data_IF_292014176382
#
_entry.id   IF_292014176382
#
_cell.length_a   1.000
_cell.length_b   1.000
_cell.length_c   1.000
_cell.angle_alpha   90.00
_cell.angle_beta   90.00
_cell.angle_gamma   90.00
#
_symmetry.space_group_name_H-M   'P 1'
#
loop_
_entity.id
_entity.type
_entity.pdbx_description
1 polymer ?
#
# COMPACT_ATOMS: atom_id res chain seq x y z
N UNK A 1 -38.55 -8.29 11.78
CA UNK A 1 -37.28 -8.82 10.66
C UNK A 1 -36.84 -10.03 11.54
N UNK A 2 -36.46 -11.66 11.11
CA UNK A 2 -36.96 -12.56 11.55
C UNK A 2 -34.96 -12.83 11.37
N UNK A 3 -35.22 -13.68 12.61
CA UNK A 3 -33.67 -13.84 13.17
C UNK A 3 -32.82 -14.43 12.22
N UNK A 4 -32.90 -15.15 11.14
CA UNK A 4 -32.30 -15.88 10.13
C UNK A 4 -31.66 -14.23 9.11
N UNK A 5 -32.51 -13.15 9.19
CA UNK A 5 -32.12 -12.37 8.27
C UNK A 5 -31.26 -11.57 9.34
N UNK A 6 -31.56 -10.91 10.36
CA UNK A 6 -30.24 -10.66 11.05
C UNK A 6 -28.88 -11.45 11.45
N UNK A 7 -28.94 -12.70 11.15
CA UNK A 7 -27.77 -13.51 11.21
C UNK A 7 -26.80 -13.48 9.91
N UNK A 8 -27.51 -13.70 8.62
CA UNK A 8 -26.87 -13.26 7.51
C UNK A 8 -26.68 -11.65 7.54
N UNK A 9 -27.14 -11.06 7.68
CA UNK A 9 -26.98 -9.24 7.16
C UNK A 9 -25.33 -9.00 8.03
N UNK A 10 -25.47 -9.47 9.50
CA UNK A 10 -24.09 -9.76 10.52
C UNK A 10 -22.77 -10.72 9.99
N UNK A 11 -23.47 -11.60 9.46
CA UNK A 11 -22.39 -12.39 8.94
C UNK A 11 -21.60 -12.08 7.43
N UNK A 12 -22.82 -11.58 6.68
CA UNK A 12 -22.48 -10.93 5.44
C UNK A 12 -21.19 -10.00 5.52
N UNK A 13 -22.14 -8.80 6.64
CA UNK A 13 -21.09 -7.70 7.02
C UNK A 13 -19.28 -8.14 7.41
N UNK A 14 -19.47 -9.22 8.24
CA UNK A 14 -18.01 -9.59 8.45
C UNK A 14 -17.00 -10.31 7.55
N UNK A 15 -17.51 -11.07 6.66
CA UNK A 15 -17.11 -11.67 5.54
C UNK A 15 -16.60 -10.55 4.46
N UNK A 16 -17.03 -9.47 4.61
CA UNK A 16 -16.99 -7.92 3.67
C UNK A 16 -15.31 -7.74 4.59
N UNK A 17 -15.39 -7.29 5.57
CA UNK A 17 -14.69 -6.76 6.30
C UNK A 17 -13.42 -7.44 6.22
N UNK A 18 -13.80 -9.01 6.89
CA UNK A 18 -12.09 -9.36 6.19
C UNK A 18 -11.99 -9.91 4.96
N UNK A 19 -12.58 -9.66 3.74
CA UNK A 19 -11.81 -9.70 2.57
C UNK A 19 -11.32 -8.60 2.67
N UNK A 20 -11.40 -7.47 2.93
CA UNK A 20 -10.71 -5.94 2.29
C UNK A 20 -9.57 -5.90 3.33
N UNK A 21 -9.43 -6.52 4.94
CA UNK A 21 -8.49 -6.51 5.55
C UNK A 21 -7.42 -7.16 5.15
N UNK A 22 -7.71 -8.25 4.19
CA UNK A 22 -6.55 -9.21 3.59
C UNK A 22 -5.95 -8.56 2.29
N UNK A 23 -7.22 -8.14 1.61
CA UNK A 23 -6.86 -7.15 0.19
C UNK A 23 -5.97 -6.16 0.34
N UNK A 24 -6.49 -5.41 1.75
CA UNK A 24 -5.14 -4.21 2.05
C UNK A 24 -3.79 -4.56 2.37
N UNK A 25 -3.84 -5.28 3.48
CA UNK A 25 -2.58 -6.14 3.70
C UNK A 25 -1.79 -6.36 2.37
N UNK A 26 -2.30 -7.19 1.10
CA UNK A 26 -1.57 -7.60 0.41
C UNK A 26 -1.17 -6.19 -0.76
N UNK A 27 -2.10 -5.56 -0.81
CA UNK A 27 -1.78 -4.30 -2.13
C UNK A 27 -0.90 -3.57 -1.09
N UNK A 28 -0.81 -2.76 0.23
CA UNK A 28 0.12 -2.52 1.07
C UNK A 28 1.36 -2.95 0.96
N UNK A 29 1.43 -4.05 0.54
CA UNK A 29 3.05 -4.90 0.73
C UNK A 29 3.48 -4.76 -0.71
N UNK A 30 2.27 -4.97 -1.63
CA UNK A 30 2.72 -5.32 -2.73
C UNK A 30 2.94 -3.31 -3.78
N UNK A 31 2.52 -2.38 -3.18
CA UNK A 31 3.10 -1.22 -3.06
C UNK A 31 4.25 -0.69 -2.57
N UNK A 32 4.58 -1.34 -1.45
CA UNK A 32 5.85 -1.52 -0.90
C UNK A 32 7.23 -1.97 -1.86
N UNK A 33 7.02 -2.74 -2.56
CA UNK A 33 7.71 -3.15 -3.51
C UNK A 33 7.63 -3.00 -4.62
N UNK A 34 6.63 -2.08 -5.30
CA UNK A 34 7.00 -1.14 -6.20
C UNK A 34 7.90 -0.20 -5.88
N UNK A 35 7.27 0.79 -4.70
CA UNK A 35 7.96 1.87 -4.24
C UNK A 35 9.51 1.47 -4.36
N UNK A 36 9.69 0.71 -3.40
CA UNK A 36 11.59 -0.08 -3.38
C UNK A 36 12.01 -0.39 -5.01
N UNK A 37 11.61 -0.76 -5.84
CA UNK A 37 11.56 -1.09 -7.17
C UNK A 37 12.31 0.32 -8.00
N UNK A 38 10.97 1.24 -7.68
CA UNK A 38 11.41 2.72 -8.09
C UNK A 38 12.72 3.46 -7.70
N UNK A 39 12.72 3.21 -6.22
CA UNK A 39 13.88 3.65 -5.92
C UNK A 39 14.79 3.26 -6.06
N UNK A 40 15.16 2.06 -6.52
CA UNK A 40 16.73 1.72 -7.24
C UNK A 40 16.66 1.84 -8.61
N UNK A 41 15.14 1.90 -9.36
CA UNK A 41 15.47 2.44 -10.78
C UNK A 41 15.62 3.93 -11.07
N UNK A 42 15.06 4.70 -10.57
CA UNK A 42 15.16 6.15 -9.88
C UNK A 42 17.06 6.36 -9.88
N UNK A 43 17.77 5.79 -9.03
CA UNK A 43 19.28 5.79 -8.52
C UNK A 43 19.73 5.27 -9.67
N UNK A 44 19.17 4.52 -10.36
CA UNK A 44 20.41 4.04 -11.51
C UNK A 44 20.27 4.90 -12.66
N UNK A 45 19.04 5.46 -12.92
CA UNK A 45 18.75 6.86 -13.76
C UNK A 45 19.23 7.88 -13.49
N UNK A 46 19.23 8.52 -12.22
CA UNK A 46 20.51 9.53 -11.96
C UNK A 46 21.65 9.48 -12.16
N UNK A 47 22.66 7.89 -12.06
CA UNK A 47 23.61 7.58 -12.21
C UNK A 47 23.91 7.33 -14.19
N UNK A 48 23.06 7.66 -15.01
CA UNK A 48 23.47 7.76 -16.00
C UNK A 48 22.70 8.97 -17.13
N UNK A 49 22.50 9.73 -16.04
CA UNK A 49 21.65 11.16 -16.86
C UNK A 49 22.08 12.25 -16.08
N UNK A 50 23.10 13.20 -16.33
CA UNK A 50 23.01 14.19 -16.02
C UNK A 50 22.16 15.14 -15.69
N UNK A 51 21.20 15.35 -15.11
CA UNK A 51 19.70 16.05 -15.06
C UNK A 51 19.92 17.10 -13.61
N UNK A 52 19.82 18.03 -13.87
CA UNK A 52 19.99 19.46 -12.68
C UNK A 52 18.50 18.48 -11.50
N UNK A 53 17.78 18.15 -12.05
CA UNK A 53 16.59 17.85 -10.94
C UNK A 53 16.52 16.70 -10.38
N UNK A 54 17.85 15.65 -10.40
CA UNK A 54 17.94 14.27 -10.24
C UNK A 54 17.55 13.81 -8.25
N UNK A 55 17.86 15.46 -7.68
CA UNK A 55 17.33 15.65 -6.34
C UNK A 55 15.77 15.19 -6.05
N UNK A 56 15.03 16.13 -6.61
CA UNK A 56 13.85 15.80 -6.62
C UNK A 56 12.83 14.59 -6.75
N UNK A 57 13.75 14.10 -7.90
CA UNK A 57 12.95 12.65 -7.89
C UNK A 57 13.50 11.25 -6.84
N UNK A 58 14.42 11.69 -6.50
CA UNK A 58 15.31 10.89 -5.88
C UNK A 58 14.31 11.26 -4.15
N UNK A 59 13.67 12.59 -4.02
CA UNK A 59 12.73 12.97 -2.52
C UNK A 59 11.83 12.08 -3.17
N UNK A 60 11.38 12.58 -4.13
CA UNK A 60 9.80 11.52 -4.41
C UNK A 60 9.86 10.50 -4.34
N UNK A 61 11.03 9.64 -4.49
CA UNK A 61 10.74 8.05 -4.35
C UNK A 61 10.72 7.33 -2.78
N UNK A 62 11.71 8.38 -2.39
CA UNK A 62 11.80 8.19 -0.79
C UNK A 62 10.39 8.60 0.14
N UNK A 63 9.57 9.36 -0.58
CA UNK A 63 8.74 9.74 -0.43
C UNK A 63 7.93 8.50 -0.40
N UNK A 64 7.56 7.81 -1.50
CA UNK A 64 7.12 6.72 -1.90
C UNK A 64 6.79 5.27 -0.94
N UNK A 65 8.45 5.17 -0.44
CA UNK A 65 8.40 4.27 0.00
C UNK A 65 8.06 4.50 1.59
N UNK A 66 8.10 5.73 2.46
CA UNK A 66 7.48 6.07 3.56
C UNK A 66 6.27 5.82 3.55
N UNK A 67 5.13 6.47 2.33
CA UNK A 67 4.11 5.60 2.01
C UNK A 67 3.78 4.71 1.95
N UNK A 68 4.77 3.80 1.83
CA UNK A 68 4.23 2.36 1.45
C UNK A 68 4.07 1.34 3.16
N UNK A 69 5.61 2.16 3.80
CA UNK A 69 5.36 1.57 5.30
C UNK A 69 4.33 1.91 5.75
N UNK A 70 3.90 3.07 5.60
CA UNK A 70 2.62 3.78 6.38
C UNK A 70 1.49 3.21 5.87
N UNK A 71 1.26 2.77 4.56
CA UNK A 71 0.06 1.59 4.15
C UNK A 71 0.39 0.58 5.10
N UNK A 72 1.24 0.09 4.94
CA UNK A 72 1.30 -1.45 5.66
C UNK A 72 0.94 -1.11 6.89
N UNK A 73 1.31 -0.26 8.01
CA UNK A 73 1.12 -0.23 9.12
C UNK A 73 -0.78 0.05 9.25
N UNK A 74 -0.63 0.90 8.47
CA UNK A 74 -2.73 1.05 8.73
C UNK A 74 -3.46 -0.07 8.11
N UNK A 75 -2.88 -1.01 7.20
CA UNK A 75 -3.08 -2.14 7.06
C UNK A 75 -3.20 -3.02 7.74
N UNK A 76 -2.13 -3.88 8.95
CA UNK A 76 -2.14 -4.11 10.58
C UNK A 76 -2.88 -3.86 11.15
N UNK A 77 -2.98 -3.00 10.93
CA UNK A 77 -3.23 -2.19 12.61
C UNK A 77 -4.77 -1.98 12.88
N UNK A 78 -5.28 -0.96 11.30
CA UNK A 78 -6.76 -0.11 11.37
C UNK A 78 -7.98 -1.26 10.47
N UNK A 79 -7.53 -1.81 9.73
CA UNK A 79 -8.20 -2.65 9.16
C UNK A 79 -8.19 -3.70 9.53
#
# INVERSE_FOLDING_TARGET
MDFNQFINSFLGQNIFTLFFKVFSVVFSLLYLIYALVIYKQTQVMIRTLESQENSLILLISLIQIIIGIALLFVSLIII
#
